data_IF_978467267600
#
_entry.id   IF_978467267600
#
_cell.length_a   1.000
_cell.length_b   1.000
_cell.length_c   1.000
_cell.angle_alpha   90.00
_cell.angle_beta   90.00
_cell.angle_gamma   90.00
#
_symmetry.space_group_name_H-M   'P 1'
#
loop_
_entity.id
_entity.type
_entity.pdbx_description
1 polymer ?
#
# COMPACT_ATOMS: atom_id res chain seq x y z
N UNK A 1 -25.61 -40.64 -11.50
CA UNK A 1 -24.77 -41.39 -11.94
C UNK A 1 -24.66 -41.54 -13.46
N UNK A 2 -23.42 -41.56 -14.65
CA UNK A 2 -23.56 -41.73 -15.40
C UNK A 2 -24.67 -40.98 -16.44
N UNK A 3 -24.10 -40.25 -17.44
CA UNK A 3 -22.78 -40.84 -18.51
C UNK A 3 -22.99 -39.84 -19.59
N UNK A 4 -21.66 -39.54 -19.96
CA UNK A 4 -21.29 -39.41 -21.56
C UNK A 4 -21.51 -37.68 -22.16
N UNK A 5 -20.03 -37.73 -22.17
CA UNK A 5 -19.51 -36.83 -22.80
C UNK A 5 -19.80 -37.19 -24.76
N UNK A 6 -19.05 -36.15 -25.38
CA UNK A 6 -19.92 -35.57 -27.01
C UNK A 6 -19.63 -36.29 -28.01
N UNK A 7 -20.31 -35.42 -28.92
CA UNK A 7 -19.86 -36.10 -30.57
C UNK A 7 -19.65 -34.68 -31.38
N UNK A 8 -18.82 -34.28 -32.17
CA UNK A 8 -18.59 -33.24 -32.53
C UNK A 8 -19.08 -33.26 -33.90
N UNK A 9 -20.09 -32.55 -34.83
CA UNK A 9 -20.39 -32.53 -35.75
C UNK A 9 -20.85 -31.37 -36.92
N UNK A 10 -20.24 -30.19 -36.77
CA UNK A 10 -20.30 -29.42 -37.38
C UNK A 10 -21.11 -29.17 -38.87
N UNK A 11 -22.46 -28.99 -39.11
CA UNK A 11 -22.56 -28.56 -40.54
C UNK A 11 -22.65 -27.26 -40.05
N UNK A 12 -22.15 -26.26 -41.22
CA UNK A 12 -23.11 -25.03 -42.21
C UNK A 12 -24.50 -24.47 -42.51
N UNK A 13 -25.41 -24.11 -41.78
CA UNK A 13 -26.45 -22.91 -42.75
C UNK A 13 -26.51 -21.56 -42.23
N UNK A 14 -25.81 -20.52 -42.92
CA UNK A 14 -26.35 -19.13 -42.65
C UNK A 14 -27.75 -19.13 -42.85
N UNK A 15 -28.85 -19.00 -41.87
CA UNK A 15 -29.73 -17.97 -42.43
C UNK A 15 -29.40 -16.34 -42.07
N UNK A 16 -29.38 -15.77 -42.68
CA UNK A 16 -29.48 -14.15 -42.70
C UNK A 16 -30.97 -13.96 -42.16
N UNK A 17 -30.94 -13.42 -41.11
CA UNK A 17 -31.98 -12.20 -40.79
C UNK A 17 -32.00 -11.25 -40.84
N UNK A 18 -32.02 -10.34 -41.81
CA UNK A 18 -31.95 -8.74 -41.83
C UNK A 18 -33.04 -7.83 -41.34
N UNK A 19 -33.01 -7.03 -40.40
CA UNK A 19 -33.73 -6.69 -39.19
C UNK A 19 -34.22 -5.18 -40.10
N UNK A 20 -35.45 -5.19 -40.18
CA UNK A 20 -36.55 -4.17 -40.80
C UNK A 20 -35.73 -2.88 -40.59
N UNK A 21 -35.81 -2.16 -41.93
CA UNK A 21 -35.42 -0.69 -42.11
C UNK A 21 -36.41 0.58 -41.17
N UNK A 22 -36.44 1.05 -40.51
CA UNK A 22 -37.50 2.36 -39.52
C UNK A 22 -37.02 3.27 -40.17
N UNK A 23 -37.88 4.17 -40.75
CA UNK A 23 -37.49 5.59 -41.00
C UNK A 23 -37.09 6.60 -40.65
N UNK A 24 -36.31 7.47 -41.20
CA UNK A 24 -35.38 8.84 -40.23
C UNK A 24 -36.71 9.51 -39.92
N UNK A 25 -36.62 10.27 -38.66
CA UNK A 25 -36.74 11.50 -38.26
C UNK A 25 -37.49 11.52 -36.69
N UNK A 26 -36.44 11.29 -36.54
CA UNK A 26 -36.08 11.89 -34.84
C UNK A 26 -34.28 12.41 -34.60
N UNK A 27 -34.18 13.23 -34.95
CA UNK A 27 -32.82 13.59 -34.52
C UNK A 27 -32.86 14.48 -33.00
N UNK A 28 -32.21 13.94 -32.09
CA UNK A 28 -32.13 14.31 -30.72
C UNK A 28 -30.67 15.52 -31.09
N UNK A 29 -31.10 16.47 -30.61
CA UNK A 29 -30.71 17.83 -30.66
C UNK A 29 -29.34 17.51 -30.22
N UNK A 30 -29.11 16.56 -29.27
CA UNK A 30 -28.19 16.34 -28.08
C UNK A 30 -27.44 14.72 -28.89
N UNK A 31 -27.74 14.31 -30.13
CA UNK A 31 -26.50 13.51 -30.77
C UNK A 31 -25.52 14.26 -31.19
N UNK A 32 -24.62 14.48 -30.25
CA UNK A 32 -23.41 14.79 -31.10
C UNK A 32 -22.67 13.77 -31.99
N UNK A 33 -22.01 14.26 -33.55
CA UNK A 33 -21.63 13.07 -34.58
C UNK A 33 -20.89 11.87 -33.61
N UNK A 34 -21.13 10.83 -33.66
CA UNK A 34 -20.31 9.84 -32.87
C UNK A 34 -18.92 10.00 -33.27
N UNK A 35 -18.09 9.69 -32.63
CA UNK A 35 -16.36 10.30 -32.63
C UNK A 35 -16.16 11.17 -33.27
N UNK A 36 -16.35 12.24 -32.92
CA UNK A 36 -15.46 13.33 -33.51
C UNK A 36 -14.20 13.51 -32.45
N UNK A 37 -13.25 13.50 -33.17
CA UNK A 37 -11.86 13.75 -32.52
C UNK A 37 -11.68 14.98 -31.20
N UNK A 38 -12.52 15.84 -31.11
CA UNK A 38 -13.19 17.04 -30.63
C UNK A 38 -13.31 16.41 -29.04
N UNK A 39 -14.24 15.49 -29.32
CA UNK A 39 -14.60 14.99 -28.35
C UNK A 39 -13.62 13.90 -27.30
N UNK A 40 -12.73 13.30 -28.38
CA UNK A 40 -11.74 12.40 -27.35
C UNK A 40 -10.45 13.70 -27.07
N UNK A 41 -10.30 14.73 -27.73
CA UNK A 41 -9.32 15.79 -27.35
C UNK A 41 -9.82 16.37 -26.12
N UNK A 42 -11.17 16.84 -26.18
CA UNK A 42 -11.35 17.55 -25.01
C UNK A 42 -11.68 16.55 -23.68
N UNK A 43 -11.62 15.35 -24.19
CA UNK A 43 -11.74 14.49 -22.63
C UNK A 43 -10.04 14.47 -22.43
N UNK A 44 -9.67 13.79 -23.26
CA UNK A 44 -7.85 14.02 -23.20
C UNK A 44 -7.15 14.97 -22.50
N UNK A 45 -7.84 16.33 -22.97
CA UNK A 45 -7.34 17.48 -22.45
C UNK A 45 -8.02 17.57 -20.87
N UNK A 46 -9.34 17.41 -20.84
CA UNK A 46 -9.57 17.73 -19.57
C UNK A 46 -9.47 16.23 -18.46
N UNK A 47 -9.30 15.35 -18.94
CA UNK A 47 -8.26 14.06 -17.79
C UNK A 47 -6.88 14.46 -17.10
N UNK A 48 -6.28 14.80 -18.54
CA UNK A 48 -4.60 15.97 -17.95
C UNK A 48 -5.21 16.69 -16.99
N UNK A 49 -5.78 17.48 -17.35
CA UNK A 49 -5.93 19.04 -15.87
C UNK A 49 -6.91 18.20 -14.74
N UNK A 50 -7.35 17.29 -14.88
CA UNK A 50 -7.96 17.07 -13.11
C UNK A 50 -6.27 17.29 -12.50
N UNK A 51 -6.64 18.05 -11.38
CA UNK A 51 -5.94 18.09 -10.27
C UNK A 51 -5.43 16.48 -9.62
N UNK A 52 -4.56 15.92 -9.52
CA UNK A 52 -4.23 15.09 -8.61
C UNK A 52 -4.78 15.21 -7.46
N UNK A 53 -5.84 14.84 -7.08
CA UNK A 53 -6.72 15.28 -5.69
C UNK A 53 -5.68 13.14 -4.97
N UNK A 54 -5.50 12.68 -5.61
CA UNK A 54 -5.18 11.04 -5.32
C UNK A 54 -4.23 11.26 -5.25
N UNK A 55 -2.94 12.12 -5.46
CA UNK A 55 -1.54 11.89 -5.17
C UNK A 55 -1.19 13.41 -4.22
N UNK A 56 -1.99 14.22 -4.09
CA UNK A 56 -1.83 15.41 -3.44
C UNK A 56 -2.35 14.73 -1.79
N UNK A 57 -3.56 13.95 -1.65
CA UNK A 57 -3.92 13.29 -0.57
C UNK A 57 -3.36 12.45 0.02
N UNK A 58 -2.59 11.65 -0.98
CA UNK A 58 -1.94 10.24 -0.33
C UNK A 58 -0.86 10.93 0.07
N UNK A 59 0.07 12.08 -0.62
CA UNK A 59 1.23 12.41 -0.01
C UNK A 59 1.12 12.70 1.68
N UNK A 60 0.03 14.11 2.04
CA UNK A 60 -0.58 14.34 3.24
C UNK A 60 -0.27 12.99 4.40
N UNK A 61 -1.25 12.16 3.76
CA UNK A 61 -1.42 10.73 4.82
C UNK A 61 -0.27 9.86 4.55
N UNK A 62 1.00 9.77 4.01
CA UNK A 62 2.17 9.44 3.92
C UNK A 62 3.09 10.07 5.38
N UNK A 63 2.96 11.52 4.86
CA UNK A 63 3.75 12.07 5.75
C UNK A 63 3.19 12.30 7.38
N UNK A 64 1.91 11.96 7.33
CA UNK A 64 0.78 11.41 8.96
C UNK A 64 2.02 10.29 9.32
N UNK A 65 1.49 9.31 8.67
CA UNK A 65 2.36 8.09 9.21
C UNK A 65 3.47 8.07 9.02
N UNK A 66 4.75 8.54 8.27
CA UNK A 66 5.87 9.38 8.63
C UNK A 66 6.28 9.51 10.00
N UNK A 67 5.38 10.42 10.58
CA UNK A 67 5.78 11.20 12.19
C UNK A 67 5.02 10.24 12.76
N UNK A 68 4.07 9.33 12.74
CA UNK A 68 3.65 8.64 13.84
C UNK A 68 4.93 7.31 13.96
N UNK A 69 5.31 6.89 12.44
CA UNK A 69 6.54 5.75 12.57
C UNK A 69 7.91 6.22 14.12
N UNK A 70 8.14 7.89 13.42
CA UNK A 70 8.88 8.50 14.38
C UNK A 70 8.70 8.63 15.72
N UNK A 71 8.20 8.06 16.51
CA UNK A 71 7.82 8.18 17.43
C UNK A 71 8.21 6.74 18.06
N UNK A 72 8.29 5.41 17.32
CA UNK A 72 8.82 4.08 17.64
C UNK A 72 10.32 4.67 17.63
N UNK A 73 10.79 4.03 18.85
CA UNK A 73 11.98 3.73 18.93
C UNK A 73 12.98 3.53 17.80
N UNK A 74 13.82 3.51 17.86
CA UNK A 74 15.13 3.26 16.67
C UNK A 74 16.22 3.49 17.44
N UNK A 75 16.94 2.21 17.26
CA UNK A 75 18.68 1.60 18.11
C UNK A 75 19.20 1.56 17.50
N UNK A 76 20.51 1.49 17.82
CA UNK A 76 21.69 0.74 16.58
C UNK A 76 21.65 -0.66 17.39
N UNK A 77 21.69 -1.32 16.43
CA UNK A 77 22.37 -3.08 16.86
C UNK A 77 23.21 -3.35 17.11
N UNK A 78 23.09 -4.36 17.90
CA UNK A 78 24.10 -4.84 18.99
C UNK A 78 24.42 -6.30 18.59
N UNK A 79 25.48 -6.13 17.92
CA UNK A 79 26.30 -7.99 17.03
C UNK A 79 26.48 -9.02 18.03
N UNK A 80 26.02 -8.64 19.72
CA UNK A 80 26.32 -9.46 20.83
C UNK A 80 24.86 -10.11 20.87
N UNK A 81 23.80 -9.75 20.08
CA UNK A 81 22.68 -10.55 19.86
C UNK A 81 22.70 -11.52 18.81
N UNK A 82 23.66 -11.76 18.04
CA UNK A 82 23.89 -12.23 16.88
C UNK A 82 24.05 -12.35 15.98
N UNK A 83 23.89 -13.10 14.66
CA UNK A 83 23.61 -12.76 13.22
C UNK A 83 21.96 -12.40 12.88
N UNK A 84 21.64 -11.69 12.34
CA UNK A 84 20.46 -11.22 11.95
C UNK A 84 20.33 -10.28 11.01
N UNK A 85 19.34 -10.91 9.71
CA UNK A 85 19.07 -10.45 8.73
C UNK A 85 18.06 -9.56 8.38
N UNK A 86 17.62 -8.47 7.64
CA UNK A 86 16.63 -7.47 7.52
C UNK A 86 15.67 -8.06 6.24
N UNK A 87 14.60 -8.86 6.86
CA UNK A 87 13.36 -9.41 5.54
C UNK A 87 13.22 -8.66 4.64
N UNK A 88 12.96 -7.29 4.88
CA UNK A 88 12.52 -6.94 3.64
C UNK A 88 13.88 -6.44 2.52
N UNK A 89 15.13 -6.04 2.67
CA UNK A 89 16.18 -5.97 1.47
C UNK A 89 17.13 -7.10 1.62
N UNK A 90 16.55 -8.42 2.70
CA UNK A 90 17.10 -9.24 2.53
C UNK A 90 19.03 -9.14 2.62
N UNK A 91 19.20 -8.25 3.95
CA UNK A 91 20.79 -7.80 4.07
C UNK A 91 20.97 -7.86 5.21
N UNK A 92 21.73 -8.35 5.77
CA UNK A 92 23.07 -8.87 7.13
C UNK A 92 22.68 -6.79 7.88
N UNK A 93 22.41 -7.58 8.89
CA UNK A 93 22.00 -6.36 10.05
C UNK A 93 23.69 -6.31 10.56
N UNK A 94 24.29 -5.38 10.23
CA UNK A 94 25.70 -4.68 11.35
C UNK A 94 25.68 -4.07 12.64
N UNK A 95 26.84 -4.33 13.29
CA UNK A 95 26.79 -3.41 14.44
C UNK A 95 26.74 -2.23 14.22
N UNK A 96 26.04 -1.20 14.55
CA UNK A 96 25.81 0.22 14.55
C UNK A 96 24.71 0.56 13.69
N UNK A 97 23.86 -0.46 12.72
CA UNK A 97 23.17 0.14 12.09
C UNK A 97 22.03 0.34 12.30
N UNK A 98 21.12 1.19 12.09
CA UNK A 98 19.58 1.93 12.99
C UNK A 98 18.66 0.52 12.54
N UNK A 99 18.14 -0.02 13.59
CA UNK A 99 17.16 -0.98 13.64
C UNK A 99 15.95 -0.54 14.05
N UNK A 100 14.85 -1.29 13.46
CA UNK A 100 13.38 -1.02 14.57
C UNK A 100 13.01 -2.44 14.79
N UNK A 101 12.72 -2.27 16.61
CA UNK A 101 11.88 -3.45 16.52
C UNK A 101 10.64 -2.93 16.81
N UNK A 102 9.84 -4.06 15.90
CA UNK A 102 8.19 -3.59 15.84
C UNK A 102 7.34 -4.05 17.22
N UNK A 103 6.20 -4.18 18.03
CA UNK A 103 5.81 -4.40 19.08
C UNK A 103 5.68 -5.60 19.02
N UNK A 104 5.87 -6.62 18.14
CA UNK A 104 5.21 -7.84 17.74
C UNK A 104 6.76 -8.46 17.62
N UNK A 105 8.11 -7.79 18.04
CA UNK A 105 9.34 -8.38 17.96
C UNK A 105 10.05 -8.70 17.09
N UNK A 106 9.62 -8.34 15.70
CA UNK A 106 10.50 -8.51 14.65
C UNK A 106 11.17 -7.51 14.30
N UNK A 107 12.71 -7.74 13.83
CA UNK A 107 13.85 -6.30 13.60
C UNK A 107 13.79 -6.16 12.35
N UNK A 108 13.92 -5.37 11.65
CA UNK A 108 14.49 -4.70 10.34
C UNK A 108 15.00 -3.39 10.32
N UNK A 109 15.98 -2.92 9.18
CA UNK A 109 16.39 -1.33 9.42
C UNK A 109 15.27 -0.48 9.33
N UNK A 110 15.64 0.44 9.85
CA UNK A 110 14.72 1.42 9.90
C UNK A 110 14.60 2.19 8.62
N UNK A 111 15.39 2.26 7.92
CA UNK A 111 14.85 3.18 6.49
C UNK A 111 13.79 2.03 5.63
N UNK A 112 13.75 0.51 5.83
CA UNK A 112 12.90 -0.39 4.98
C UNK A 112 11.88 -0.76 5.77
N UNK A 113 11.94 -0.72 6.80
CA UNK A 113 10.39 -0.92 7.48
C UNK A 113 9.82 0.23 7.70
N UNK A 114 10.28 1.72 7.90
CA UNK A 114 9.40 3.07 7.80
C UNK A 114 9.02 3.41 6.25
N UNK A 115 9.54 2.57 4.93
CA UNK A 115 8.96 2.93 4.14
C UNK A 115 7.89 1.91 3.52
N UNK A 116 7.95 0.48 4.35
CA UNK A 116 6.62 -0.26 4.23
C UNK A 116 5.96 -0.04 4.66
N UNK A 117 6.19 0.61 6.33
CA UNK A 117 4.73 1.20 7.23
C UNK A 117 3.80 2.08 6.37
N UNK A 118 4.30 3.10 5.61
CA UNK A 118 4.05 3.94 4.80
C UNK A 118 3.05 3.52 3.90
N UNK A 119 3.14 2.41 3.41
CA UNK A 119 2.41 1.78 2.64
C UNK A 119 1.12 0.94 3.32
N UNK A 120 2.01 0.34 4.29
CA UNK A 120 0.67 -0.90 4.81
C UNK A 120 1.49 -0.68 5.84
N UNK A 121 0.25 -1.05 7.32
CA UNK A 121 0.00 -1.08 8.82
C UNK A 121 0.59 -1.78 9.25
N UNK A 122 0.96 -2.99 8.75
CA UNK A 122 1.19 -4.34 9.29
C UNK A 122 2.86 -4.96 9.36
N UNK A 123 3.04 -5.42 9.85
CA UNK A 123 4.48 -6.36 10.37
C UNK A 123 5.08 -7.12 8.98
N UNK A 124 5.82 -7.15 8.37
CA UNK A 124 6.16 -7.86 6.81
C UNK A 124 6.56 -9.29 7.32
N UNK A 125 6.70 -9.79 8.38
CA UNK A 125 7.12 -11.62 8.68
C UNK A 125 5.75 -11.85 9.32
N UNK A 126 4.96 -10.86 10.24
CA UNK A 126 4.01 -11.33 10.69
C UNK A 126 2.82 -11.02 10.91
N UNK A 127 2.17 -10.13 9.68
CA UNK A 127 1.30 -9.42 8.90
C UNK A 127 0.30 -8.91 10.46
N UNK A 128 0.65 -9.03 11.63
CA UNK A 128 -0.35 -8.39 11.98
C UNK A 128 0.05 -7.00 12.21
N UNK A 129 -1.09 -6.28 12.55
CA UNK A 129 -1.34 -4.60 12.77
C UNK A 129 0.18 -4.07 13.87
N UNK A 130 0.43 -2.89 12.91
CA UNK A 130 1.31 -1.79 14.16
C UNK A 130 0.62 -1.06 15.02
N UNK A 131 -0.64 -1.27 15.68
CA UNK A 131 -1.62 -0.66 16.31
C UNK A 131 -0.60 0.45 17.15
N UNK A 132 -1.47 1.74 17.01
CA UNK A 132 -0.86 2.96 18.42
C UNK A 132 -1.63 2.47 19.60
N UNK A 133 -2.10 1.08 19.84
CA UNK A 133 -2.78 1.11 21.14
C UNK A 133 -1.35 0.47 21.62
N UNK A 134 -0.41 -0.32 21.46
CA UNK A 134 0.48 -0.96 21.24
C UNK A 134 2.11 0.03 21.59
N UNK A 135 1.64 0.90 20.88
CA UNK A 135 3.37 2.02 20.95
C UNK A 135 3.27 2.67 22.43
N UNK A 136 1.60 3.06 22.98
CA UNK A 136 1.52 3.82 24.30
C UNK A 136 1.87 3.06 25.39
N UNK A 137 1.66 1.84 24.83
CA UNK A 137 2.17 0.70 26.20
C UNK A 137 3.36 0.59 26.09
N UNK A 138 4.14 -0.11 24.74
CA UNK A 138 5.24 0.08 24.45
C UNK A 138 6.63 1.69 25.15
N UNK A 139 6.30 2.72 24.95
CA UNK A 139 6.97 4.30 25.64
C UNK A 139 6.92 4.00 26.70
N UNK A 140 5.43 3.36 27.55
CA UNK A 140 4.99 3.87 28.88
C UNK A 140 6.42 3.05 29.89
N UNK A 141 6.68 1.73 29.27
CA UNK A 141 7.22 1.23 29.92
C UNK A 141 9.02 1.47 29.71
N UNK A 142 9.21 2.26 28.54
CA UNK A 142 10.79 2.75 28.62
C UNK A 142 10.86 3.83 28.89
N UNK A 143 10.27 4.90 29.39
CA UNK A 143 9.98 6.01 29.76
C UNK A 143 10.01 5.53 31.93
N UNK A 144 9.45 4.85 32.14
CA UNK A 144 10.22 4.06 33.80
C UNK A 144 11.53 3.96 34.01
N UNK A 145 12.27 3.40 32.61
CA UNK A 145 13.64 2.98 32.70
C UNK A 145 14.59 4.11 32.93
N UNK A 146 14.05 5.10 31.85
CA UNK A 146 14.93 6.13 31.46
C UNK A 146 14.79 7.21 33.18
N UNK A 147 13.68 7.50 33.76
CA UNK A 147 13.79 8.09 35.38
C UNK A 147 14.60 7.32 36.29
N UNK A 148 15.23 6.25 36.17
CA UNK A 148 16.34 5.50 36.70
C UNK A 148 17.36 5.92 37.13
N UNK A 149 17.44 6.09 35.46
CA UNK A 149 19.35 6.27 34.72
C UNK A 149 19.50 7.81 35.29
N UNK A 150 18.42 8.69 35.04
CA UNK A 150 18.55 10.10 35.09
C UNK A 150 18.97 10.38 36.93
N UNK A 151 18.84 9.62 37.59
CA UNK A 151 18.87 9.31 39.27
C UNK A 151 20.00 8.91 39.98
N UNK A 152 21.13 8.30 39.11
CA UNK A 152 22.23 7.61 39.43
C UNK A 152 23.37 8.52 39.00
N UNK A 153 23.56 9.61 38.67
CA UNK A 153 24.65 10.51 38.44
C UNK A 153 24.78 11.89 39.46
N UNK A 154 24.34 11.89 40.15
CA UNK A 154 24.26 12.61 41.63
C UNK A 154 24.50 11.82 43.02
N UNK A 155 25.82 11.17 42.66
CA UNK A 155 26.60 11.09 44.18
C UNK A 155 27.73 10.17 44.13
N UNK A 156 28.80 10.78 43.98
CA UNK A 156 29.90 10.67 44.87
C UNK A 156 31.54 11.00 43.94
#
# INVERSE_FOLDING_TARGET
MGNCLPLIGGHSTPVSTTPPSVPNSYTNPLALPHNSSYVNNLYERNRSNLPNESDQMSQEQSNRVRSLLAQIPAMGYRAEMGEAECAICMGELDAGERVRYLPCMHLFHVECVDDWLVRSFNCPSCLEPVDSTMLSSFTAHNTLKLSEIASSSASN
#
